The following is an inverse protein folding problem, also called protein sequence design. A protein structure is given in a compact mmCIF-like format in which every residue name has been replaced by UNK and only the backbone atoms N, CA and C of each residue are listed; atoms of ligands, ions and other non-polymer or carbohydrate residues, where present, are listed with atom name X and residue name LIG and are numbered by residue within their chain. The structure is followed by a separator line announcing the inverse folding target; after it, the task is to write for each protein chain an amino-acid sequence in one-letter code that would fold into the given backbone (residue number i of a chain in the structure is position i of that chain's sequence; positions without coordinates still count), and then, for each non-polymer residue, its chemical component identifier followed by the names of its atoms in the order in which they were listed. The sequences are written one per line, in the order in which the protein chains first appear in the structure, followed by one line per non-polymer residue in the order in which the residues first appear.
data_IF_458311541554
#
_entry.id   IF_458311541554
#
_cell.length_a   1.000
_cell.length_b   1.000
_cell.length_c   1.000
_cell.angle_alpha   90.00
_cell.angle_beta   90.00
_cell.angle_gamma   90.00
#
_symmetry.space_group_name_H-M   'P 1'
#
loop_
_entity.id
_entity.type
_entity.pdbx_description
1 polymer ?
#
# COMPACT_ATOMS: atom_id res chain seq x y z
N UNK A 1 -3.92 -8.56 -26.38
CA UNK A 1 -4.26 -7.62 -25.47
C UNK A 1 -4.02 -8.44 -24.02
N UNK A 2 -3.58 -7.85 -23.24
CA UNK A 2 -3.74 -8.35 -21.88
C UNK A 2 -4.60 -7.49 -20.97
N UNK A 3 -5.25 -8.86 -20.03
CA UNK A 3 -6.60 -8.65 -19.31
C UNK A 3 -6.38 -8.21 -18.11
N UNK A 4 -7.00 -7.66 -17.33
CA UNK A 4 -6.37 -6.79 -15.98
C UNK A 4 -8.15 -7.19 -15.24
N UNK A 5 -7.43 -6.99 -14.03
CA UNK A 5 -8.58 -7.10 -12.65
C UNK A 5 -7.92 -6.35 -11.89
N UNK A 6 -8.63 -5.74 -11.54
CA UNK A 6 -8.26 -4.84 -10.59
C UNK A 6 -8.89 -4.73 -9.16
N UNK A 7 -8.73 -5.00 -8.27
CA UNK A 7 -9.29 -4.71 -6.43
C UNK A 7 -8.63 -3.54 -6.17
N UNK A 8 -9.91 -2.50 -5.92
CA UNK A 8 -10.13 -1.48 -5.48
C UNK A 8 -9.92 -0.56 -6.14
N UNK A 9 -10.76 -0.60 -7.67
CA UNK A 9 -11.02 0.29 -8.89
C UNK A 9 -11.07 1.80 -8.73
N UNK A 10 -11.86 1.95 -7.76
CA UNK A 10 -12.39 2.88 -7.44
C UNK A 10 -11.98 4.27 -6.82
N UNK A 11 -10.70 3.64 -5.99
CA UNK A 11 -9.42 3.94 -5.32
C UNK A 11 -8.39 5.01 -6.22
N UNK A 12 -7.68 5.77 -5.34
CA UNK A 12 -6.75 6.31 -6.01
C UNK A 12 -5.43 6.02 -7.14
N UNK A 13 -5.39 4.22 -6.69
CA UNK A 13 -4.58 3.57 -7.66
C UNK A 13 -5.02 3.34 -8.61
N UNK A 14 -6.62 2.55 -8.21
CA UNK A 14 -7.20 2.28 -9.33
C UNK A 14 -7.64 2.82 -10.47
N UNK A 15 -8.03 4.42 -10.29
CA UNK A 15 -8.28 5.08 -10.91
C UNK A 15 -7.12 5.60 -11.54
N UNK A 16 -5.94 5.90 -12.01
CA UNK A 16 -4.62 6.04 -11.99
C UNK A 16 -4.38 5.28 -12.89
N UNK A 17 -4.63 3.70 -12.66
CA UNK A 17 -4.53 2.73 -13.64
C UNK A 17 -5.31 1.95 -14.49
N UNK A 18 -6.66 2.83 -14.07
CA UNK A 18 -7.59 3.11 -15.70
C UNK A 18 -6.96 4.23 -16.69
N UNK A 19 -6.34 5.28 -15.95
CA UNK A 19 -5.91 6.15 -16.88
C UNK A 19 -4.78 5.98 -17.88
N UNK A 20 -3.93 5.25 -17.15
CA UNK A 20 -2.62 4.07 -17.55
C UNK A 20 -3.26 3.11 -18.92
N UNK A 21 -4.24 2.60 -18.82
CA UNK A 21 -5.39 1.73 -19.58
C UNK A 21 -5.40 2.38 -20.60
N UNK A 22 -5.75 3.62 -20.54
CA UNK A 22 -6.52 4.66 -21.59
C UNK A 22 -5.42 5.13 -22.53
N UNK A 23 -4.34 5.47 -21.61
CA UNK A 23 -3.13 6.17 -22.61
C UNK A 23 -2.60 4.86 -23.12
N UNK A 24 -2.69 3.74 -23.26
CA UNK A 24 -1.99 2.85 -23.58
C UNK A 24 -3.11 1.79 -24.94
N UNK A 25 -3.89 2.80 -25.53
CA UNK A 25 -5.09 1.70 -26.39
C UNK A 25 -4.02 0.70 -27.20
N UNK A 26 -5.30 -0.63 -27.02
CA UNK A 26 -5.07 -1.92 -27.39
C UNK A 26 -4.07 -2.90 -26.74
N UNK A 27 -2.98 -2.13 -25.70
CA UNK A 27 -2.39 -3.04 -25.12
C UNK A 27 -3.03 -3.87 -23.70
N UNK A 28 -4.09 -2.84 -23.06
CA UNK A 28 -4.67 -3.77 -21.93
C UNK A 28 -6.62 -3.82 -22.15
N UNK A 29 -6.93 -4.70 -21.85
CA UNK A 29 -8.68 -4.52 -21.53
C UNK A 29 -8.76 -4.78 -19.91
N UNK A 30 -10.01 -4.57 -19.45
CA UNK A 30 -10.31 -5.08 -18.42
C UNK A 30 -11.77 -5.49 -17.99
N UNK A 31 -11.12 -6.96 -17.11
CA UNK A 31 -12.24 -8.04 -17.10
C UNK A 31 -12.88 -7.80 -15.76
N UNK A 32 -12.53 -7.34 -14.79
CA UNK A 32 -12.92 -7.37 -13.73
C UNK A 32 -12.51 -6.16 -12.63
N UNK A 33 -13.83 -5.81 -12.28
CA UNK A 33 -13.55 -4.68 -11.14
C UNK A 33 -14.31 -4.80 -10.41
N UNK A 34 -13.19 -4.46 -8.58
CA UNK A 34 -13.57 -4.50 -7.36
C UNK A 34 -14.18 -3.05 -6.81
N UNK A 35 -14.70 -2.90 -5.93
CA UNK A 35 -14.66 -1.43 -5.78
C UNK A 35 -15.75 -1.57 -4.12
N UNK A 36 -15.51 -0.70 -2.99
CA UNK A 36 -16.19 -0.61 -1.89
C UNK A 36 -17.73 -0.07 -2.17
N UNK A 37 -18.17 1.67 -1.94
CA UNK A 37 -18.84 1.98 -1.48
C UNK A 37 -19.00 3.05 -2.77
N UNK A 38 -18.15 3.08 -3.60
CA UNK A 38 -18.27 4.19 -4.61
C UNK A 38 -18.85 4.25 -5.96
N UNK A 39 -20.25 3.99 -6.08
CA UNK A 39 -21.25 3.62 -7.68
C UNK A 39 -21.04 4.39 -8.14
N UNK A 40 -21.27 5.67 -8.11
CA UNK A 40 -21.08 6.43 -9.27
C UNK A 40 -19.26 6.11 -10.02
N UNK A 41 -18.57 6.10 -9.30
CA UNK A 41 -17.35 6.38 -9.94
C UNK A 41 -17.02 4.97 -11.16
N UNK A 42 -17.62 3.84 -10.31
CA UNK A 42 -17.95 2.44 -10.19
C UNK A 42 -18.45 2.16 -11.77
N UNK A 43 -19.92 2.92 -11.92
CA UNK A 43 -20.94 3.18 -12.85
C UNK A 43 -19.88 3.62 -14.26
N UNK A 44 -19.34 4.73 -14.09
CA UNK A 44 -18.33 4.95 -14.96
C UNK A 44 -17.23 4.77 -15.75
N UNK A 45 -16.76 3.70 -15.07
CA UNK A 45 -16.04 2.50 -15.70
C UNK A 45 -16.63 1.50 -16.07
N UNK A 46 -17.46 1.19 -15.61
CA UNK A 46 -18.32 0.07 -16.00
C UNK A 46 -18.67 -0.06 -17.55
N UNK A 47 -19.33 1.31 -17.80
CA UNK A 47 -19.58 2.03 -19.28
C UNK A 47 -18.05 2.48 -19.59
N UNK A 48 -17.54 2.88 -19.56
CA UNK A 48 -16.14 3.10 -20.59
C UNK A 48 -15.24 1.28 -20.68
N UNK A 49 -15.16 0.84 -20.24
CA UNK A 49 -14.60 -0.40 -19.89
C UNK A 49 -15.13 -1.68 -20.35
N UNK A 50 -16.18 -1.80 -20.02
CA UNK A 50 -17.07 -2.84 -20.00
C UNK A 50 -16.74 -4.01 -19.67
N UNK A 51 -16.13 -4.41 -18.60
CA UNK A 51 -16.08 -5.19 -17.58
C UNK A 51 -17.16 -6.88 -17.76
N UNK A 52 -16.50 -8.00 -17.15
CA UNK A 52 -17.34 -9.00 -17.57
C UNK A 52 -18.01 -8.88 -16.15
N UNK A 53 -17.42 -8.88 -15.07
CA UNK A 53 -17.63 -8.99 -13.82
C UNK A 53 -17.57 -7.62 -12.86
N UNK A 54 -18.02 -7.73 -11.82
CA UNK A 54 -17.56 -6.20 -10.62
C UNK A 54 -18.06 -6.60 -9.64
N UNK A 55 -17.32 -6.05 -8.75
CA UNK A 55 -17.83 -6.43 -7.22
C UNK A 55 -17.85 -5.51 -6.04
N UNK A 56 -18.89 -5.36 -5.41
CA UNK A 56 -19.18 -3.98 -4.26
C UNK A 56 -18.91 -4.79 -3.22
N UNK A 57 -18.93 -4.15 -2.42
CA UNK A 57 -18.77 -3.74 -0.49
C UNK A 57 -19.78 -4.92 -0.34
N UNK A 58 -21.10 -4.51 -0.51
CA UNK A 58 -22.36 -5.51 0.19
C UNK A 58 -23.49 -5.94 -0.76
N UNK A 59 -24.30 -7.10 -0.40
CA UNK A 59 -25.33 -6.88 -1.18
C UNK A 59 -26.41 -6.11 -1.08
N UNK A 60 -26.52 -4.90 -0.60
CA UNK A 60 -27.44 -3.37 -0.83
C UNK A 60 -27.00 -2.85 -1.68
N UNK A 61 -25.18 -2.48 -1.74
CA UNK A 61 -25.02 -1.75 -2.81
C UNK A 61 -24.54 -2.44 -4.28
N UNK A 62 -24.34 -3.86 -4.73
CA UNK A 62 -25.21 -4.50 -5.46
C UNK A 62 -26.06 -4.78 -6.23
N UNK A 63 -27.27 -4.95 -5.16
CA UNK A 63 -28.69 -4.30 -6.31
C UNK A 63 -29.08 -2.89 -6.25
N UNK A 64 -28.13 -1.47 -5.74
CA UNK A 64 -28.20 -0.28 -6.21
C UNK A 64 -27.75 0.27 -7.28
N UNK A 65 -26.23 -0.49 -7.67
CA UNK A 65 -25.53 -0.79 -8.83
C UNK A 65 -26.30 -1.19 -9.85
N UNK A 66 -26.89 -2.49 -9.95
CA UNK A 66 -27.51 -2.99 -10.84
C UNK A 66 -28.69 -2.19 -11.51
N UNK A 67 -29.48 -1.39 -10.51
CA UNK A 67 -30.70 -0.41 -10.56
C UNK A 67 -30.22 1.08 -11.66
N UNK A 68 -28.80 1.08 -11.25
CA UNK A 68 -28.17 2.57 -11.44
C UNK A 68 -27.81 1.93 -12.90
N UNK A 69 -27.25 0.72 -13.40
CA UNK A 69 -26.66 0.34 -14.26
C UNK A 69 -27.80 0.21 -15.55
N UNK A 70 -29.10 -0.22 -15.04
CA UNK A 70 -30.21 -0.32 -16.32
C UNK A 70 -30.81 1.11 -16.40
N UNK A 71 -30.75 1.68 -15.22
CA UNK A 71 -31.37 3.12 -15.59
C UNK A 71 -30.47 4.02 -16.30
N UNK A 72 -29.15 3.46 -16.93
CA UNK A 72 -28.51 4.38 -17.86
C UNK A 72 -27.83 3.65 -19.19
N UNK A 73 -29.21 2.44 -19.28
CA UNK A 73 -29.17 1.62 -20.49
C UNK A 73 -27.84 0.56 -21.06
N UNK A 74 -27.31 0.43 -19.55
CA UNK A 74 -26.60 -0.52 -19.78
C UNK A 74 -26.37 -1.66 -20.13
N UNK A 75 -26.25 -2.16 -21.20
CA UNK A 75 -26.28 -3.59 -21.68
C UNK A 75 -25.02 -3.82 -22.37
N UNK A 76 -25.09 -5.32 -22.22
CA UNK A 76 -25.10 -6.44 -21.13
C UNK A 76 -24.90 -5.97 -20.24
N UNK A 77 -25.22 -6.42 -18.68
CA UNK A 77 -24.80 -5.83 -17.29
C UNK A 77 -23.63 -7.05 -17.26
N UNK A 78 -22.76 -6.47 -16.49
CA UNK A 78 -21.71 -7.39 -15.80
C UNK A 78 -22.30 -7.97 -14.85
N UNK A 79 -21.61 -9.23 -14.41
CA UNK A 79 -22.19 -10.12 -13.28
C UNK A 79 -21.64 -9.38 -12.00
N UNK A 80 -22.80 -9.12 -11.35
CA UNK A 80 -22.57 -8.20 -10.01
C UNK A 80 -22.52 -9.43 -8.86
N UNK A 81 -20.82 -8.84 -8.31
CA UNK A 81 -20.95 -10.01 -6.96
C UNK A 81 -20.45 -8.81 -5.66
N UNK A 82 -20.17 -9.33 -4.88
CA UNK A 82 -20.15 -8.51 -3.85
C UNK A 82 -19.55 -8.81 -2.44
N UNK A 83 -18.92 -8.29 -1.44
CA UNK A 83 -17.90 -8.95 -0.22
C UNK A 83 -17.15 -9.82 -0.84
N UNK A 84 -16.90 -10.57 0.57
CA UNK A 84 -15.40 -11.23 0.40
C UNK A 84 -15.56 -12.29 -1.03
N UNK A 85 -17.13 -12.83 -1.09
CA UNK A 85 -16.46 -13.86 -2.46
C UNK A 85 -16.75 -12.97 -3.70
N UNK A 86 -17.08 -11.64 -3.98
CA UNK A 86 -16.86 -11.23 -5.16
C UNK A 86 -15.47 -10.42 -5.01
N UNK A 87 -14.85 -10.20 -3.83
CA UNK A 87 -13.58 -9.99 -4.11
C UNK A 87 -12.48 -10.89 -4.50
N UNK A 88 -12.79 -12.40 -4.05
CA UNK A 88 -12.20 -13.10 -4.70
C UNK A 88 -12.44 -13.68 -5.89
N UNK A 89 -13.85 -13.42 -6.12
CA UNK A 89 -14.49 -13.77 -8.19
C UNK A 89 -13.38 -12.81 -8.99
N UNK A 90 -13.23 -11.98 -8.09
CA UNK A 90 -12.53 -10.60 -9.18
C UNK A 90 -11.00 -10.86 -9.26
N UNK A 91 -10.13 -10.99 -8.19
CA UNK A 91 -8.62 -11.25 -7.80
C UNK A 91 -8.30 -12.74 -8.50
N UNK A 92 -9.42 -14.04 -9.10
CA UNK A 92 -9.49 -14.67 -9.46
C UNK A 92 -9.99 -15.27 -10.98
N UNK A 93 -10.43 -13.91 -11.24
CA UNK A 93 -10.96 -14.58 -12.75
C UNK A 93 -10.31 -14.76 -13.55
N UNK A 94 -11.34 -16.18 -14.20
CA UNK A 94 -10.00 -16.84 -15.06
C UNK A 94 -9.65 -16.01 -16.33
N UNK A 95 -9.61 -15.26 -16.89
CA UNK A 95 -9.41 -14.37 -18.11
C UNK A 95 -8.15 -13.16 -17.76
N UNK A 96 -7.96 -13.35 -16.31
CA UNK A 96 -6.92 -12.16 -15.72
C UNK A 96 -5.73 -12.47 -16.35
N UNK A 97 -4.77 -11.58 -16.85
CA UNK A 97 -3.46 -11.74 -16.76
C UNK A 97 -2.69 -11.43 -16.08
N UNK A 98 -3.63 -10.03 -15.23
CA UNK A 98 -2.73 -9.47 -14.27
C UNK A 98 -3.49 -8.96 -13.66
N UNK A 99 -3.52 -9.39 -12.15
CA UNK A 99 -4.34 -8.70 -10.96
C UNK A 99 -3.34 -7.15 -10.71
N UNK A 100 -4.53 -6.35 -10.80
CA UNK A 100 -4.05 -4.90 -9.85
C UNK A 100 -4.52 -4.72 -8.34
N UNK A 101 -3.58 -5.42 -7.28
CA UNK A 101 -3.95 -5.33 -5.47
C UNK A 101 -4.06 -3.60 -5.23
N UNK A 102 -4.92 -2.88 -5.43
CA UNK A 102 -5.02 -1.74 -5.19
C UNK A 102 -6.29 -1.20 -3.82
N UNK A 103 -6.67 -2.39 -3.49
CA UNK A 103 -7.38 -2.71 -2.19
C UNK A 103 -7.09 -2.15 -0.89
N UNK A 104 -7.54 -1.23 0.08
CA UNK A 104 -6.83 -0.92 1.30
C UNK A 104 -6.61 -1.63 2.16
N UNK A 105 -5.54 -1.71 3.19
CA UNK A 105 -5.57 -2.70 4.36
C UNK A 105 -5.46 -3.91 3.89
N UNK A 106 -6.68 -5.28 4.63
CA UNK A 106 -6.53 -6.35 4.74
C UNK A 106 -7.66 -7.05 3.93
N UNK A 107 -8.25 -6.07 3.28
CA UNK A 107 -9.35 -6.18 2.37
C UNK A 107 -9.03 -7.19 1.17
N UNK A 108 -8.31 -6.51 0.28
CA UNK A 108 -7.48 -7.35 -0.72
C UNK A 108 -6.76 -8.43 -0.56
N UNK A 109 -6.61 -8.52 0.78
CA UNK A 109 -4.84 -10.09 1.19
C UNK A 109 -5.70 -11.30 0.48
N UNK A 110 -6.61 -11.49 1.00
CA UNK A 110 -6.98 -12.91 0.27
C UNK A 110 -7.14 -13.31 -1.09
N UNK A 111 -7.84 -12.22 -1.93
CA UNK A 111 -8.23 -12.15 -3.39
C UNK A 111 -6.19 -12.20 -3.99
N UNK A 112 -5.44 -11.41 -3.22
CA UNK A 112 -4.42 -10.69 -3.96
C UNK A 112 -3.58 -12.47 -3.69
N UNK A 113 -3.57 -13.45 -2.66
CA UNK A 113 -3.17 -14.24 -2.00
C UNK A 113 -3.44 -15.64 -3.25
N UNK A 114 -4.92 -15.60 -3.27
CA UNK A 114 -5.03 -16.66 -4.36
C UNK A 114 -4.79 -16.33 -5.74
N UNK A 115 -5.03 -14.88 -6.38
CA UNK A 115 -4.28 -15.22 -7.82
C UNK A 115 -2.78 -15.08 -7.41
N UNK A 116 -2.11 -14.70 -6.41
CA UNK A 116 -0.72 -15.26 -6.64
C UNK A 116 -0.56 -16.90 -6.90
N UNK A 117 -1.23 -17.75 -6.04
CA UNK A 117 -1.60 -19.10 -5.78
C UNK A 117 -1.52 -19.55 -8.10
N UNK A 118 -2.58 -18.71 -8.40
CA UNK A 118 -2.89 -19.33 -9.50
C UNK A 118 -2.06 -18.95 -10.79
N UNK A 119 -0.73 -18.36 -10.18
CA UNK A 119 0.47 -17.91 -11.07
C UNK A 119 -0.11 -16.57 -11.89
N UNK A 120 -0.86 -15.81 -11.69
CA UNK A 120 -1.14 -14.75 -12.02
C UNK A 120 -0.04 -13.79 -11.55
N UNK A 121 -0.09 -12.73 -12.74
CA UNK A 121 1.09 -11.32 -12.44
C UNK A 121 0.29 -10.53 -11.64
N UNK A 122 1.38 -10.04 -10.51
CA UNK A 122 0.53 -9.51 -9.72
C UNK A 122 1.55 -7.91 -9.64
N UNK A 123 0.37 -6.93 -9.93
CA UNK A 123 0.94 -5.62 -9.56
C UNK A 123 0.19 -4.91 -8.47
N UNK A 124 1.21 -4.84 -7.41
CA UNK A 124 0.98 -5.02 -5.89
C UNK A 124 1.38 -3.21 -5.33
N UNK A 125 0.16 -2.83 -5.24
CA UNK A 125 0.00 -1.62 -4.51
C UNK A 125 0.00 -1.20 -2.90
N UNK A 126 -1.26 -2.51 -2.73
CA UNK A 126 -1.58 -2.97 -1.17
C UNK A 126 -0.37 -3.57 -0.61
N UNK A 127 0.31 -2.77 0.26
CA UNK A 127 1.75 -2.77 0.94
C UNK A 127 1.30 -3.95 2.44
N UNK A 128 -0.08 -3.84 2.50
CA UNK A 128 -0.49 -4.19 4.18
C UNK A 128 -0.24 -6.01 3.23
N UNK A 129 -0.93 -6.05 2.50
CA UNK A 129 -0.52 -7.63 1.84
C UNK A 129 0.54 -8.09 2.41
N UNK A 130 1.81 -7.84 2.09
CA UNK A 130 3.23 -7.93 2.73
C UNK A 130 3.87 -7.56 4.10
N UNK A 131 3.00 -6.76 4.36
CA UNK A 131 3.34 -6.64 5.83
C UNK A 131 2.41 -7.70 6.66
N UNK A 132 1.16 -8.05 6.44
CA UNK A 132 0.77 -8.86 7.34
C UNK A 132 0.43 -10.76 7.00
N UNK A 133 1.12 -10.68 5.69
CA UNK A 133 0.93 -11.91 5.38
C UNK A 133 2.57 -12.23 4.32
N UNK A 134 3.41 -11.52 4.41
CA UNK A 134 4.79 -11.58 3.74
C UNK A 134 5.36 -12.94 3.62
N UNK A 135 5.80 -13.65 4.25
CA UNK A 135 5.91 -14.90 4.24
C UNK A 135 5.06 -15.75 3.49
N UNK A 136 4.00 -15.91 3.71
CA UNK A 136 2.95 -17.12 2.85
C UNK A 136 2.36 -16.75 1.23
N UNK A 137 2.78 -14.96 0.99
CA UNK A 137 2.65 -14.41 -0.25
C UNK A 137 3.81 -14.81 -1.35
N UNK A 138 5.15 -14.91 -0.35
CA UNK A 138 6.02 -14.93 -1.42
C UNK A 138 6.24 -16.48 -1.17
N UNK A 139 5.93 -17.13 -0.34
CA UNK A 139 6.01 -18.84 -0.62
C UNK A 139 4.92 -18.96 -1.44
N UNK A 140 3.86 -18.40 -1.89
CA UNK A 140 3.05 -18.58 -3.00
C UNK A 140 3.39 -18.25 -4.65
N UNK A 141 4.50 -17.31 -4.49
CA UNK A 141 4.82 -16.24 -5.52
C UNK A 141 6.49 -17.75 -5.95
N UNK A 142 7.07 -18.07 -5.02
CA UNK A 142 7.94 -18.62 -5.66
C UNK A 142 7.49 -20.30 -6.09
N UNK A 143 6.60 -20.54 -5.35
CA UNK A 143 6.39 -22.09 -6.14
C UNK A 143 5.20 -21.88 -7.49
N UNK A 144 4.38 -20.70 -7.64
CA UNK A 144 4.15 -20.38 -9.01
C UNK A 144 4.87 -20.01 -10.21
N UNK A 145 6.41 -19.48 -9.50
CA UNK A 145 7.55 -19.41 -10.25
C UNK A 145 7.26 -17.84 -10.55
N UNK A 146 6.66 -17.00 -10.15
CA UNK A 146 5.97 -15.59 -10.56
C UNK A 146 6.71 -14.39 -9.27
N UNK A 147 7.02 -13.10 -10.20
CA UNK A 147 7.55 -11.83 -9.25
C UNK A 147 6.29 -11.41 -9.24
N UNK A 148 6.40 -10.65 -7.78
CA UNK A 148 5.25 -9.73 -7.58
C UNK A 148 5.67 -8.30 -8.12
N UNK A 149 5.22 -7.52 -9.06
CA UNK A 149 5.39 -6.23 -9.48
C UNK A 149 5.23 -4.98 -8.40
N UNK A 150 5.72 -4.29 -7.96
CA UNK A 150 5.99 -3.04 -7.22
C UNK A 150 5.34 -2.35 -7.93
N UNK A 151 3.90 -1.45 -7.62
CA UNK A 151 3.28 -0.28 -7.92
C UNK A 151 3.92 1.08 -7.24
N UNK A 152 3.89 0.38 -5.20
CA UNK A 152 4.77 1.54 -4.46
C UNK A 152 5.69 1.84 -5.08
N UNK A 153 5.49 4.06 -5.36
CA UNK A 153 6.95 4.40 -6.03
C UNK A 153 7.98 3.74 -5.11
N UNK A 154 8.34 3.62 -4.74
CA UNK A 154 9.85 3.32 -4.10
C UNK A 154 10.40 2.20 -3.91
N UNK A 155 9.31 0.93 -3.74
CA UNK A 155 9.58 -0.39 -4.20
C UNK A 155 9.81 -0.42 -5.71
N UNK A 156 8.95 0.51 -6.89
CA UNK A 156 8.98 0.49 -7.92
C UNK A 156 10.01 0.74 -8.30
N UNK A 157 11.01 1.61 -7.73
CA UNK A 157 12.10 2.45 -8.18
C UNK A 157 13.08 1.18 -7.66
N UNK A 158 13.12 0.80 -6.37
CA UNK A 158 14.05 -0.35 -6.01
C UNK A 158 14.03 -1.34 -7.41
N UNK A 159 12.92 -1.53 -7.49
CA UNK A 159 13.16 -3.32 -9.06
C UNK A 159 13.67 -2.35 -9.51
N UNK A 160 13.43 -0.97 -10.53
CA UNK A 160 13.90 -0.58 -11.53
C UNK A 160 15.24 -0.54 -11.53
N UNK A 161 16.52 -0.07 -10.14
CA UNK A 161 17.81 -0.15 -10.16
C UNK A 161 18.30 -1.25 -9.84
N UNK A 162 17.36 -2.33 -9.70
CA UNK A 162 17.56 -3.73 -9.40
C UNK A 162 18.19 -4.26 -10.82
N UNK A 163 17.79 -3.98 -11.69
CA UNK A 163 18.01 -4.36 -13.26
C UNK A 163 19.73 -3.76 -13.76
N UNK A 164 20.22 -3.13 -13.19
CA UNK A 164 21.37 -2.60 -13.25
C UNK A 164 22.23 -3.52 -12.82
N UNK A 165 22.15 -4.61 -12.09
CA UNK A 165 23.40 -5.55 -11.56
C UNK A 165 22.35 -6.88 -10.73
N UNK A 166 23.24 -7.84 -10.34
CA UNK A 166 22.66 -9.16 -9.88
C UNK A 166 22.38 -8.90 -8.24
N UNK A 167 21.70 -9.40 -7.66
CA UNK A 167 20.93 -9.51 -6.37
C UNK A 167 22.25 -9.94 -5.91
N UNK A 168 23.18 -10.98 -5.61
CA UNK A 168 24.48 -10.84 -5.28
C UNK A 168 25.42 -9.49 -5.17
N UNK A 169 25.33 -8.89 -6.19
CA UNK A 169 26.36 -7.65 -5.83
C UNK A 169 25.62 -6.39 -4.92
N UNK A 170 24.24 -6.28 -4.58
CA UNK A 170 23.69 -5.32 -3.96
C UNK A 170 24.07 -5.17 -2.47
N UNK A 171 24.63 -4.43 -1.84
CA UNK A 171 25.28 -4.37 -0.62
C UNK A 171 23.63 -3.77 -0.08
N UNK A 172 23.10 -2.92 0.09
CA UNK A 172 21.76 -2.14 0.56
C UNK A 172 21.15 -1.63 -0.34
N UNK A 173 19.20 -1.57 -0.02
CA UNK A 173 18.67 -0.89 -0.47
C UNK A 173 18.55 0.24 0.82
N UNK A 174 18.30 1.61 -0.20
CA UNK A 174 17.86 3.07 0.36
C UNK A 174 16.63 3.66 -0.11
N UNK A 175 15.85 3.20 0.64
CA UNK A 175 14.57 3.75 0.66
C UNK A 175 14.21 5.63 1.14
N UNK A 176 14.01 5.61 0.52
CA UNK A 176 13.53 7.74 0.71
C UNK A 176 12.33 7.96 0.85
N UNK A 177 12.22 8.76 2.17
CA UNK A 177 11.28 9.26 2.42
C UNK A 177 11.14 10.74 2.64
N UNK A 178 9.75 11.57 2.36
CA UNK A 178 9.48 12.83 2.54
C UNK A 178 9.82 13.29 3.67
N UNK A 179 9.58 12.37 4.73
CA UNK A 179 9.65 12.82 6.38
C UNK A 179 8.35 13.30 6.77
N UNK A 180 7.30 13.70 6.27
CA UNK A 180 5.67 13.94 6.24
C UNK A 180 5.82 15.74 6.49
N UNK A 181 4.60 15.86 7.12
CA UNK A 181 4.70 17.06 7.46
C UNK A 181 5.49 18.13 8.73
N UNK A 182 5.54 16.69 9.93
CA UNK A 182 6.39 17.29 10.89
C UNK A 182 7.82 16.92 11.14
N UNK A 183 8.10 16.88 9.85
CA UNK A 183 9.86 16.61 10.14
C UNK A 183 10.28 17.48 10.96
N UNK A 184 10.13 18.89 10.62
CA UNK A 184 10.95 20.28 10.88
C UNK A 184 9.95 20.63 12.55
N UNK A 185 8.68 20.43 12.72
CA UNK A 185 8.07 20.49 14.13
C UNK A 185 8.63 20.06 15.11
N UNK A 186 8.69 21.15 16.33
CA UNK A 186 9.23 20.62 17.47
C UNK A 186 8.69 19.71 17.97
N UNK A 187 9.42 18.83 18.83
CA UNK A 187 9.02 17.45 19.74
C UNK A 187 7.73 17.56 20.53
N UNK A 188 7.75 18.72 21.20
CA UNK A 188 6.94 19.61 22.15
C UNK A 188 5.49 19.90 21.65
N UNK A 189 5.20 20.56 20.34
CA UNK A 189 4.23 20.36 19.82
C UNK A 189 3.72 18.94 19.12
N UNK A 190 4.52 18.20 19.07
CA UNK A 190 3.99 16.76 18.04
C UNK A 190 2.09 16.68 18.73
N UNK A 191 2.55 16.45 20.12
CA UNK A 191 1.41 16.40 21.20
C UNK A 191 0.12 17.34 21.05
N UNK A 192 0.08 18.43 20.46
CA UNK A 192 -1.12 18.79 19.85
C UNK A 192 -1.52 19.35 18.44
N UNK A 193 -0.80 18.52 17.92
CA UNK A 193 -1.22 18.52 16.13
C UNK A 193 -2.26 17.90 16.18
N UNK A 194 -3.08 18.27 15.00
CA UNK A 194 -4.39 18.05 14.38
C UNK A 194 -4.43 17.10 13.45
N UNK A 195 -5.97 16.37 13.04
CA UNK A 195 -5.61 15.54 11.99
C UNK A 195 -5.37 16.63 10.56
N UNK A 196 -5.92 17.53 10.69
CA UNK A 196 -6.06 18.64 9.72
C UNK A 196 -4.78 18.56 8.67
N UNK A 197 -3.62 19.48 10.20
CA UNK A 197 -2.44 19.19 10.21
C UNK A 197 -1.48 18.25 9.70
N UNK A 198 -2.29 17.01 10.25
CA UNK A 198 -1.21 15.44 9.66
C UNK A 198 -2.13 15.68 8.40
N UNK A 199 -2.61 15.50 7.95
CA UNK A 199 -3.02 15.16 6.32
C UNK A 199 -2.89 16.44 5.18
N UNK A 200 -1.81 17.27 6.27
CA UNK A 200 -1.27 18.41 4.83
C UNK A 200 -0.25 17.90 4.32
N UNK A 201 -0.24 16.88 3.71
CA UNK A 201 0.79 16.71 3.21
C UNK A 201 1.92 17.14 2.35
N UNK A 202 3.23 17.25 2.55
CA UNK A 202 3.81 18.76 1.49
C UNK A 202 3.98 18.22 -0.12
N UNK A 203 3.98 17.45 -0.40
CA UNK A 203 3.94 16.88 -1.87
C UNK A 203 2.80 15.80 -2.59
N UNK A 204 2.60 14.74 -1.66
CA UNK A 204 1.39 14.16 -1.98
C UNK A 204 0.20 14.62 -2.04
N UNK A 205 -1.07 13.98 -2.79
CA UNK A 205 -2.23 14.59 -2.65
C UNK A 205 -2.60 12.09 -2.45
N UNK A 206 -2.91 12.08 -1.11
CA UNK A 206 -3.35 10.92 -1.07
C UNK A 206 -4.66 10.34 -0.24
N UNK A 207 -4.89 9.27 -0.29
CA UNK A 207 -5.92 9.02 0.80
C UNK A 207 -6.26 9.80 2.31
N UNK A 208 -6.75 9.70 2.83
CA UNK A 208 -6.75 9.85 4.38
C UNK A 208 -5.82 8.69 5.42
N UNK A 209 -5.88 7.46 5.37
CA UNK A 209 -4.65 6.82 6.26
C UNK A 209 -3.52 6.80 6.20
N UNK A 210 -2.87 6.44 4.75
CA UNK A 210 -1.51 6.74 4.33
C UNK A 210 -0.56 8.56 4.42
N UNK A 211 -1.71 8.90 4.48
CA UNK A 211 -1.03 10.70 4.58
C UNK A 211 -0.85 10.52 6.51
N UNK A 212 -1.46 10.02 7.57
CA UNK A 212 -1.43 10.09 8.68
C UNK A 212 -0.15 9.13 8.48
N UNK A 213 0.18 7.87 8.01
CA UNK A 213 1.30 7.00 8.06
C UNK A 213 2.24 7.65 7.61
N UNK A 214 2.11 8.36 6.70
CA UNK A 214 3.54 8.86 6.07
C UNK A 214 3.48 10.33 7.39
N UNK A 215 2.94 11.10 7.80
CA UNK A 215 3.12 11.64 8.97
C UNK A 215 3.85 11.30 10.55
N UNK A 216 3.59 9.37 10.79
CA UNK A 216 3.90 8.91 11.58
C UNK A 216 5.25 8.54 11.14
N UNK A 217 5.49 8.69 9.77
CA UNK A 217 6.86 7.97 9.05
C UNK A 217 6.09 6.32 9.46
N UNK A 218 5.35 5.94 9.76
CA UNK A 218 4.84 4.35 10.07
C UNK A 218 4.89 3.81 8.23
N UNK A 219 3.94 4.75 7.20
CA UNK A 219 4.34 4.46 5.80
C UNK A 219 5.59 3.94 5.66
N UNK A 220 6.65 4.35 5.79
CA UNK A 220 8.09 4.18 5.65
C UNK A 220 8.65 3.02 6.41
N UNK A 221 7.91 2.70 7.53
CA UNK A 221 8.01 1.11 7.95
C UNK A 221 7.43 -0.24 7.57
N UNK A 222 5.83 0.43 6.92
CA UNK A 222 5.87 -0.84 6.34
C UNK A 222 6.37 -1.05 4.74
N UNK A 223 7.03 -0.16 4.75
CA UNK A 223 7.62 -0.39 3.18
C UNK A 223 9.08 -1.24 3.67
N UNK A 224 9.56 -0.61 4.62
CA UNK A 224 11.17 -1.32 5.11
C UNK A 224 10.62 -2.51 5.22
N UNK A 225 9.15 -3.47 5.43
CA UNK A 225 8.99 -4.71 6.03
C UNK A 225 8.14 -5.16 4.10
N UNK A 226 7.95 -4.54 3.41
CA UNK A 226 7.95 -4.49 2.22
C UNK A 226 9.24 -4.99 1.10
N UNK A 227 9.95 -4.16 1.48
CA UNK A 227 11.07 -4.65 0.34
C UNK A 227 12.16 -5.69 0.97
N UNK A 228 12.10 -6.05 2.44
CA UNK A 228 12.33 -7.06 2.81
C UNK A 228 11.97 -8.76 2.11
N UNK A 229 10.76 -8.56 1.75
CA UNK A 229 9.28 -9.63 1.09
C UNK A 229 9.81 -9.80 -0.30
N UNK A 230 9.87 -8.22 -0.88
CA UNK A 230 9.42 -7.86 -2.58
C UNK A 230 11.30 -8.64 -2.86
N UNK A 231 12.59 -7.93 -2.18
CA UNK A 231 13.75 -8.17 -2.76
C UNK A 231 14.41 -9.13 -1.88
N UNK A 232 13.75 -9.91 -1.33
CA UNK A 232 14.67 -11.14 -0.04
C UNK A 232 15.95 -10.20 0.43
N UNK A 233 15.83 -8.98 1.18
CA UNK A 233 16.82 -8.62 1.71
C UNK A 233 17.18 -8.98 3.30
N UNK A 234 18.01 -8.78 3.75
CA UNK A 234 18.03 -8.97 4.90
C UNK A 234 18.22 -7.11 6.06
N UNK A 235 17.51 -7.55 6.93
CA UNK A 235 16.71 -5.97 8.01
C UNK A 235 17.74 -5.21 7.62
N UNK A 236 19.40 -5.68 8.17
CA UNK A 236 20.60 -4.78 8.31
C UNK A 236 21.11 -4.32 6.73
N UNK A 237 20.19 -4.46 5.71
CA UNK A 237 20.43 -4.38 4.48
C UNK A 237 19.61 -3.46 3.73
N UNK A 238 18.29 -2.89 4.59
CA UNK A 238 17.59 -1.58 4.41
C UNK A 238 17.38 -0.51 5.34
N UNK A 239 17.83 0.33 4.31
CA UNK A 239 18.39 1.73 4.65
C UNK A 239 16.85 2.31 4.61
N UNK A 240 16.93 3.69 5.52
CA UNK A 240 15.99 5.12 4.78
C UNK A 240 16.67 6.27 5.21
N UNK A 241 16.45 7.50 4.16
CA UNK A 241 16.67 8.33 4.88
C UNK A 241 16.05 9.38 4.28
N UNK A 242 16.02 10.51 4.71
CA UNK A 242 14.48 11.51 4.57
C UNK A 242 14.96 12.34 2.85
N UNK A 243 14.41 12.41 2.25
CA UNK A 243 14.61 12.96 0.87
C UNK A 243 13.68 13.91 0.30
N UNK A 244 13.45 14.91 1.06
CA UNK A 244 12.23 15.79 1.03
C UNK A 244 11.41 16.52 -0.32
N UNK A 245 12.37 16.32 -1.37
CA UNK A 245 11.69 16.81 -2.82
C UNK A 245 10.72 15.34 -3.30
N UNK A 246 11.15 14.45 -2.91
CA UNK A 246 10.10 13.01 -3.57
C UNK A 246 10.54 12.58 -4.62
N UNK A 247 11.65 13.88 -5.48
CA UNK A 247 12.29 13.77 -6.87
C UNK A 247 12.86 11.87 -7.21
N UNK A 248 13.88 11.60 -5.98
CA UNK A 248 14.21 10.15 -6.13
C UNK A 248 13.54 9.35 -5.52
N UNK A 249 12.81 8.01 -5.53
CA UNK A 249 12.28 7.79 -5.26
C UNK A 249 12.46 6.53 -4.23
N UNK A 250 13.87 6.15 -4.68
CA UNK A 250 14.50 4.92 -3.59
C UNK A 250 15.88 4.76 -4.84
N UNK A 251 17.09 4.07 -3.66
CA UNK A 251 18.20 4.10 -5.07
C UNK A 251 18.85 2.88 -4.44
N UNK A 252 19.54 1.93 -5.24
CA UNK A 252 20.31 0.63 -4.74
C UNK A 252 21.92 0.84 -4.26
N UNK A 253 22.68 0.80 -3.52
CA UNK A 253 24.15 0.77 -3.19
C UNK A 253 24.44 -0.79 -3.49
N UNK A 254 25.31 -0.77 -4.75
CA UNK A 254 26.50 -2.06 -4.98
C UNK A 254 27.37 -2.27 -4.38
N UNK A 255 28.06 -3.24 -4.16
CA UNK A 255 29.23 -3.89 -3.82
C UNK A 255 30.49 -3.33 -3.71
N UNK A 256 30.21 -2.31 -5.48
CA UNK A 256 31.66 -1.76 -5.96
C UNK A 256 31.30 -0.12 -5.21
N UNK A 257 30.58 0.42 -4.76
CA UNK A 257 29.99 1.38 -4.19
C UNK A 257 29.25 2.07 -5.18
N UNK A 258 28.99 1.49 -6.08
CA UNK A 258 28.35 2.44 -7.10
C UNK A 258 26.62 2.55 -6.86
N UNK A 259 26.00 3.98 -6.93
CA UNK A 259 24.68 3.78 -6.20
C UNK A 259 24.02 4.46 -7.99
N UNK A 260 22.31 3.09 -7.85
CA UNK A 260 21.53 3.49 -8.91
C UNK A 260 20.61 4.37 -8.02
N UNK A 261 20.01 5.22 -8.50
CA UNK A 261 18.65 5.85 -8.31
C UNK A 261 17.46 6.12 -9.30
N UNK A 262 16.28 5.80 -8.91
CA UNK A 262 15.58 6.21 -10.07
C UNK A 262 14.94 7.50 -9.62
N UNK A 263 14.69 8.44 -10.59
CA UNK A 263 13.99 9.57 -10.32
C UNK A 263 12.77 10.03 -11.50
N UNK A 264 11.97 10.90 -10.55
CA UNK A 264 10.73 10.97 -11.49
C UNK A 264 9.73 11.83 -10.86
N UNK A 265 8.67 12.20 -11.51
CA UNK A 265 7.66 13.17 -11.05
C UNK A 265 7.12 12.09 -9.55
N UNK A 266 6.10 13.15 -8.54
CA UNK A 266 5.19 12.45 -7.78
C UNK A 266 3.99 12.31 -8.31
N UNK A 267 3.85 11.63 -9.17
CA UNK A 267 2.87 10.61 -10.19
C UNK A 267 2.81 9.20 -10.30
N UNK A 268 1.65 8.97 -9.19
CA UNK A 268 1.72 7.08 -9.59
C UNK A 268 1.67 6.58 -10.93
N UNK A 269 1.03 7.23 -11.82
CA UNK A 269 1.03 6.75 -13.50
C UNK A 269 2.61 6.04 -13.73
N UNK A 270 3.56 6.48 -13.32
CA UNK A 270 4.77 6.28 -14.03
C UNK A 270 4.84 4.89 -13.42
N UNK A 271 4.81 4.02 -11.79
CA UNK A 271 5.55 2.96 -11.18
C UNK A 271 3.61 2.14 -11.84
N UNK A 272 2.85 2.35 -11.88
CA UNK A 272 1.86 2.10 -12.50
C UNK A 272 2.03 1.45 -13.93
N UNK A 273 2.46 2.29 -14.79
CA UNK A 273 2.86 2.02 -16.54
C UNK A 273 4.42 0.84 -16.20
N UNK A 274 4.74 1.18 -15.70
CA UNK A 274 6.15 0.26 -15.55
C UNK A 274 5.52 -0.95 -15.10
N UNK A 275 5.05 -1.60 -13.98
CA UNK A 275 4.28 -2.92 -13.82
C UNK A 275 3.49 -3.22 -14.38
N UNK A 276 2.81 -2.55 -15.12
CA UNK A 276 1.71 -3.30 -16.29
C UNK A 276 2.66 -3.75 -17.72
N UNK A 277 3.71 -2.75 -17.83
CA UNK A 277 4.33 -2.86 -19.22
C UNK A 277 5.57 -4.12 -18.94
N UNK A 278 6.16 -4.39 -17.88
CA UNK A 278 7.04 -4.98 -17.45
C UNK A 278 7.63 -6.30 -18.28
N UNK A 279 8.20 -6.85 -18.72
CA UNK A 279 10.13 -6.06 -18.35
C UNK A 279 10.00 -5.05 -19.95
N UNK A 280 9.00 -4.41 -20.39
CA UNK A 280 8.93 -3.32 -21.53
C UNK A 280 9.32 -1.93 -21.33
N UNK A 281 9.90 -0.97 -21.64
CA UNK A 281 9.58 0.35 -21.20
C UNK A 281 8.82 0.92 -22.21
N UNK A 282 7.59 1.53 -22.10
CA UNK A 282 6.69 1.82 -23.11
C UNK A 282 6.80 3.14 -23.11
N UNK A 283 6.48 4.22 -24.17
CA UNK A 283 6.46 5.71 -24.15
C UNK A 283 5.50 6.03 -23.18
N UNK A 284 5.62 7.39 -22.69
CA UNK A 284 4.83 7.78 -21.71
C UNK A 284 4.82 9.41 -22.22
N UNK A 285 3.60 10.14 -22.28
CA UNK A 285 3.80 11.38 -22.83
C UNK A 285 3.07 12.31 -22.25
N UNK A 286 3.22 11.73 -20.93
CA UNK A 286 2.44 13.03 -20.04
C UNK A 286 3.01 13.09 -18.51
N UNK A 287 4.01 11.91 -18.02
CA UNK A 287 4.75 11.54 -16.87
C UNK A 287 6.31 11.93 -17.15
N UNK A 288 6.96 13.01 -16.81
CA UNK A 288 8.19 13.68 -17.38
C UNK A 288 8.36 14.44 -16.32
N UNK A 289 9.90 14.15 -15.60
CA UNK A 289 10.99 14.96 -14.76
C UNK A 289 11.42 16.15 -15.66
N UNK A 290 10.89 17.63 -15.16
CA UNK A 290 11.54 18.54 -15.74
C UNK A 290 12.48 19.43 -14.48
N UNK A 291 13.62 18.93 -15.57
CA UNK A 291 14.86 19.42 -15.22
C UNK A 291 15.09 20.96 -15.02
N UNK A 292 14.20 21.96 -15.54
CA UNK A 292 14.23 23.04 -15.78
C UNK A 292 14.13 23.68 -14.42
N UNK A 293 13.42 22.71 -13.29
CA UNK A 293 13.12 22.88 -11.72
C UNK A 293 13.85 22.29 -10.42
N UNK A 294 14.46 21.38 -11.22
CA UNK A 294 15.44 20.62 -10.65
C UNK A 294 16.60 21.16 -9.94
N UNK A 295 17.10 21.85 -8.71
CA UNK A 295 18.25 22.87 -8.80
C UNK A 295 18.98 22.19 -7.94
N UNK A 296 18.50 21.11 -6.76
CA UNK A 296 19.58 20.55 -5.77
C UNK A 296 18.55 19.28 -4.98
N UNK A 297 19.03 18.19 -4.46
CA UNK A 297 18.75 17.40 -3.89
C UNK A 297 19.14 16.97 -2.65
N UNK A 298 17.92 17.07 -1.62
CA UNK A 298 18.91 16.98 -0.26
C UNK A 298 18.16 15.82 0.69
N UNK A 299 19.05 15.40 1.45
CA UNK A 299 19.17 14.42 2.00
C UNK A 299 19.43 14.82 3.74
N UNK A 300 18.51 13.59 4.83
CA UNK A 300 18.74 14.34 5.89
C UNK A 300 18.40 12.71 6.57
N UNK A 301 18.99 12.25 7.77
CA UNK A 301 18.90 10.99 8.56
C UNK A 301 17.28 10.95 9.41
N UNK A 302 16.77 9.40 9.34
CA UNK A 302 15.33 9.51 10.31
C UNK A 302 16.04 9.70 11.24
N UNK A 303 14.75 10.20 12.30
CA UNK A 303 15.33 10.53 13.90
C UNK A 303 14.24 9.55 14.06
N UNK A 304 14.55 8.13 14.62
CA UNK A 304 13.81 7.12 15.48
C UNK A 304 12.95 7.89 16.81
N UNK A 305 13.64 8.83 17.41
CA UNK A 305 13.23 9.50 18.28
C UNK A 305 11.86 10.33 18.13
N UNK A 306 11.79 11.00 17.20
CA UNK A 306 10.80 12.10 16.75
C UNK A 306 9.50 10.73 15.43
N UNK A 307 10.19 10.01 15.06
CA UNK A 307 9.60 8.84 14.51
C UNK A 307 9.34 7.55 14.99
N UNK A 308 8.81 6.89 16.05
CA UNK A 308 8.86 5.78 17.13
C UNK A 308 8.29 4.55 15.60
N UNK A 309 7.33 4.86 15.34
CA UNK A 309 6.95 4.12 14.46
C UNK A 309 7.88 3.21 13.09
N UNK A 310 9.01 4.17 12.74
CA UNK A 310 9.86 3.20 11.99
C UNK A 310 10.81 2.08 12.85
N UNK A 311 10.81 2.67 14.48
CA UNK A 311 11.73 1.46 15.17
C UNK A 311 10.98 0.69 15.56
N UNK A 312 9.44 0.52 15.91
CA UNK A 312 8.34 -0.48 16.11
C UNK A 312 7.82 -1.04 14.76
N UNK A 313 8.41 -0.89 13.52
CA UNK A 313 8.52 -1.41 12.24
C UNK A 313 9.32 -2.24 12.19
N UNK A 314 10.70 -1.78 12.19
CA UNK A 314 12.08 -2.66 12.30
C UNK A 314 12.09 -3.97 13.27
N UNK A 315 11.20 -3.59 14.95
CA UNK A 315 11.12 -4.54 15.62
C UNK A 315 10.25 -5.39 15.24
N UNK A 316 9.21 -4.76 14.93
CA UNK A 316 8.23 -6.11 14.45
C UNK A 316 8.31 -6.84 13.18
N UNK A 317 9.41 -6.32 12.15
CA UNK A 317 9.97 -7.13 11.57
C UNK A 317 11.11 -8.24 11.60
N UNK A 318 11.82 -7.89 12.15
CA UNK A 318 12.86 -8.88 13.12
C UNK A 318 12.02 -10.01 14.05
N UNK A 319 10.81 -9.88 14.35
CA UNK A 319 10.51 -10.62 15.45
C UNK A 319 9.85 -11.61 14.67
N UNK A 320 8.80 -11.09 13.22
CA UNK A 320 8.28 -11.83 12.33
C UNK A 320 7.17 -12.05 12.90
N UNK A 321 6.73 -13.70 12.12
CA UNK A 321 4.53 -14.07 12.76
C UNK A 321 4.10 -13.39 12.38
N UNK A 322 3.57 -13.53 13.64
CA UNK A 322 2.12 -12.23 13.74
C UNK A 322 3.17 -11.06 13.92
N UNK A 323 3.71 -10.67 14.17
CA UNK A 323 4.34 -9.29 14.78
C UNK A 323 4.10 -7.98 13.75
N UNK A 324 4.60 -8.44 12.62
CA UNK A 324 4.26 -7.29 11.37
C UNK A 324 2.49 -7.12 10.67
N UNK A 325 2.02 -8.54 11.16
CA UNK A 325 0.49 -8.14 11.06
C UNK A 325 -0.34 -7.38 12.24
N UNK A 326 0.01 -7.87 12.83
CA UNK A 326 -0.75 -6.93 14.22
C UNK A 326 0.08 -5.21 14.26
N UNK A 327 1.31 -5.52 14.12
CA UNK A 327 1.61 -3.67 14.12
C UNK A 327 0.11 -3.04 12.70
N UNK A 328 0.76 -3.45 11.40
CA UNK A 328 -0.78 -3.01 10.43
C UNK A 328 -2.02 -3.03 11.21
N UNK A 329 -2.73 -3.60 11.70
CA UNK A 329 -3.58 -3.93 13.01
C UNK A 329 -4.16 -2.74 13.77
N UNK A 330 -3.32 -2.57 14.51
CA UNK A 330 -3.17 -1.92 15.79
C UNK A 330 -2.87 -0.34 14.91
N UNK A 331 -2.21 -0.02 13.68
CA UNK A 331 -1.97 1.39 13.08
C UNK A 331 -2.97 1.43 12.45
N UNK A 332 -3.92 0.86 11.86
CA UNK A 332 -5.05 1.08 10.99
C UNK A 332 -6.32 1.31 12.07
N UNK A 333 -6.62 0.94 13.57
CA UNK A 333 -7.31 1.54 14.55
C UNK A 333 -6.89 2.62 14.76
N UNK A 334 -5.24 2.72 15.27
CA UNK A 334 -4.98 3.94 16.09
C UNK A 334 -5.00 5.23 14.87
N UNK A 335 -4.68 5.27 13.64
CA UNK A 335 -5.25 5.94 12.70
C UNK A 335 -6.11 6.93 12.47
N UNK A 336 -7.42 5.43 13.02
CA UNK A 336 -8.74 5.80 12.88
C UNK A 336 -9.39 6.38 13.96
N UNK A 337 -8.73 6.29 14.84
CA UNK A 337 -9.16 7.14 16.53
C UNK A 337 -8.47 8.58 15.70
N UNK A 338 -7.57 8.30 16.00
CA UNK A 338 -7.15 10.02 16.06
C UNK A 338 -7.79 10.61 14.96
N UNK A 339 -7.60 10.03 13.74
CA UNK A 339 -9.33 10.74 12.63
C UNK A 339 -10.16 11.68 13.53
N UNK A 340 -11.18 10.12 13.89
CA UNK A 340 -11.79 10.53 15.05
C UNK A 340 -11.48 11.74 15.67
N UNK A 341 -10.55 12.24 16.20
CA UNK A 341 -10.02 13.11 17.41
C UNK A 341 -10.21 12.52 18.94
N UNK A 342 -10.44 10.51 18.96
CA UNK A 342 -10.54 10.38 20.18
C UNK A 342 -9.14 9.48 20.45
N UNK A 343 -8.12 10.01 19.74
CA UNK A 343 -6.50 9.61 20.39
C UNK A 343 -5.70 10.82 19.29
N UNK A 344 -4.51 11.57 20.61
CA UNK A 344 -4.03 12.28 19.99
C UNK A 344 -2.61 11.74 19.23
N UNK A 345 -2.31 12.12 18.43
CA UNK A 345 -0.95 11.91 17.49
C UNK A 345 -0.08 10.97 17.75
N UNK A 346 0.41 11.54 19.32
CA UNK A 346 1.13 10.54 19.70
C UNK A 346 0.92 9.15 20.52
N UNK A 347 -0.52 9.12 20.75
CA UNK A 347 -1.27 7.90 21.13
C UNK A 347 -1.04 6.96 19.79
N UNK A 348 -1.06 7.29 18.51
CA UNK A 348 -0.70 6.44 17.63
C UNK A 348 0.22 5.24 18.27
N UNK A 349 1.47 5.52 18.05
CA UNK A 349 2.98 4.69 18.30
C UNK A 349 2.41 4.19 19.82
N UNK A 350 1.94 4.90 20.69
CA UNK A 350 1.80 3.96 22.12
C UNK A 350 0.87 2.67 21.73
N UNK A 351 -0.14 3.31 21.29
CA UNK A 351 -1.15 1.88 21.05
C UNK A 351 -0.40 0.68 20.24
N UNK A 352 -0.08 1.26 19.12
CA UNK A 352 0.67 0.21 18.56
C UNK A 352 2.18 -0.48 19.24
N UNK A 353 2.88 0.40 20.11
CA UNK A 353 3.89 -0.42 21.08
C UNK A 353 2.77 -1.41 22.19
N UNK A 354 2.02 -0.71 22.88
CA UNK A 354 1.91 -1.88 23.58
C UNK A 354 0.90 -3.04 22.77
N UNK A 355 0.08 -2.87 21.75
CA UNK A 355 -0.35 -4.40 21.25
C UNK A 355 0.73 -5.36 20.99
N UNK A 356 1.93 -4.51 20.32
CA UNK A 356 3.13 -5.22 20.05
C UNK A 356 3.51 -5.76 21.10
N UNK A 357 3.40 -5.44 22.47
CA UNK A 357 3.75 -5.93 23.45
C UNK A 357 3.24 -7.53 24.10
N UNK A 358 2.15 -7.09 23.68
CA UNK A 358 1.04 -8.45 24.12
C UNK A 358 1.02 -9.31 23.10
N UNK A 359 1.18 -9.22 21.87
CA UNK A 359 1.46 -10.09 20.60
C UNK A 359 2.37 -11.53 20.70
N UNK A 360 1.48 -12.75 20.37
CA UNK A 360 2.12 -13.59 20.95
C UNK A 360 2.98 -13.95 19.60
N UNK A 361 4.20 -14.91 19.54
CA UNK A 361 5.24 -15.51 18.61
C UNK A 361 4.47 -16.76 18.44
N UNK A 362 3.69 -16.19 17.19
CA UNK A 362 3.34 -17.47 16.22
C UNK A 362 3.65 -17.56 14.82
N UNK A 363 3.51 -18.30 14.35
CA UNK A 363 4.26 -18.54 13.09
C UNK A 363 3.06 -19.23 12.09
N UNK A 364 2.68 -18.46 10.95
CA UNK A 364 1.42 -18.41 10.18
C UNK A 364 1.64 -19.73 8.65
N UNK A 365 0.80 -20.23 8.92
CA UNK A 365 0.71 -22.28 8.05
C UNK A 365 -0.21 -21.21 7.24
N UNK A 366 -1.07 -20.65 7.19
CA UNK A 366 -2.15 -20.48 6.38
C UNK A 366 -2.92 -19.39 6.39
N UNK A 367 -3.64 -18.56 5.60
CA UNK A 367 -4.40 -17.59 5.22
C UNK A 367 -5.26 -17.27 6.80
N UNK A 368 -6.14 -18.25 7.16
CA UNK A 368 -7.04 -18.05 8.33
C UNK A 368 -6.01 -17.60 9.38
N UNK A 369 -5.20 -17.66 9.67
CA UNK A 369 -4.06 -17.52 11.15
C UNK A 369 -3.80 -16.30 10.68
N UNK A 370 -3.36 -15.79 9.74
CA UNK A 370 -3.51 -14.24 9.72
C UNK A 370 -4.55 -13.39 9.89
N UNK A 371 -5.99 -13.68 9.21
CA UNK A 371 -6.96 -13.02 9.44
C UNK A 371 -7.36 -13.20 11.20
N UNK A 372 -7.16 -14.58 11.79
CA UNK A 372 -7.29 -14.33 12.90
C UNK A 372 -6.55 -13.25 14.38
N UNK A 373 -5.19 -13.48 13.12
CA UNK A 373 -4.59 -12.90 14.32
C UNK A 373 -4.52 -11.15 14.07
N UNK A 374 -4.98 -11.05 12.63
CA UNK A 374 -5.23 -9.62 12.55
C UNK A 374 -6.47 -9.36 13.32
N UNK A 375 -7.43 -10.05 13.60
CA UNK A 375 -8.64 -9.79 13.89
C UNK A 375 -8.38 -9.50 15.60
N UNK A 376 -7.69 -10.06 16.42
CA UNK A 376 -7.02 -10.40 17.54
C UNK A 376 -6.68 -8.91 18.14
N UNK A 377 -5.39 -8.65 16.94
CA UNK A 377 -4.96 -7.02 17.06
C UNK A 377 -5.77 -5.61 16.56
N UNK A 378 -6.70 -5.80 16.41
CA UNK A 378 -7.78 -5.19 16.29
C UNK A 378 -8.52 -4.54 17.19
N UNK A 379 -9.07 -6.23 18.04
CA UNK A 379 -9.50 -5.91 19.47
C UNK A 379 -8.16 -5.71 20.01
N UNK A 380 -6.99 -5.73 20.92
CA UNK A 380 -6.88 -5.19 21.46
C UNK A 380 -6.16 -4.10 21.00
N UNK A 381 -6.11 -3.59 20.06
CA UNK A 381 -5.87 -1.98 19.78
C UNK A 381 -7.30 -1.02 19.93
N UNK A 382 -8.39 -1.21 19.99
CA UNK A 382 -9.52 -0.77 20.37
C UNK A 382 -9.54 -0.61 21.48
N UNK A 383 -9.01 -2.11 22.56
CA UNK A 383 -8.90 -1.53 24.04
C UNK A 383 -7.90 -0.65 24.67
N UNK A 384 -6.77 -0.60 23.34
CA UNK A 384 -5.71 0.59 24.06
C UNK A 384 -6.46 1.95 24.25
N UNK A 385 -7.09 2.07 22.80
CA UNK A 385 -7.26 3.41 22.48
C UNK A 385 -8.42 4.07 23.70
N UNK A 386 -9.58 3.26 23.56
CA UNK A 386 -10.21 3.44 24.85
C UNK A 386 -9.85 3.30 26.02
N UNK A 387 -8.63 2.66 26.41
CA UNK A 387 -8.22 3.22 28.04
C UNK A 387 -6.98 4.26 27.81
N UNK A 388 -6.36 5.13 26.83
CA UNK A 388 -5.66 5.89 26.82
C UNK A 388 -7.18 7.05 26.59
N UNK A 389 -8.04 7.26 25.59
CA UNK A 389 -9.26 8.39 26.00
C UNK A 389 -9.55 8.69 27.50
N UNK A 390 -9.65 7.62 28.19
CA UNK A 390 -10.56 7.48 29.65
C UNK A 390 -8.66 8.10 30.57
N UNK A 391 -8.02 7.75 30.20
CA UNK A 391 -6.79 8.70 30.95
C UNK A 391 -6.21 9.82 30.52
N UNK A 392 -6.44 9.97 29.26
CA UNK A 392 -6.60 11.82 29.19
C UNK A 392 -7.82 12.77 29.67
N UNK A 393 -9.13 12.10 29.55
CA UNK A 393 -9.98 12.79 30.47
C UNK A 393 -10.01 12.99 31.73
N UNK A 394 -9.22 12.22 32.26
CA UNK A 394 -8.82 11.86 34.09
C UNK A 394 -7.64 12.93 34.20
N UNK A 395 -6.64 12.87 33.38
CA UNK A 395 -6.17 14.27 33.63
C UNK A 395 -6.50 15.48 33.17
N UNK A 396 -7.39 15.91 33.01
CA UNK A 396 -7.95 17.15 32.57
C UNK A 396 -8.89 17.72 33.31
N UNK A 397 -9.53 16.81 34.76
CA UNK A 397 -10.31 17.55 35.66
C UNK A 397 -8.88 17.25 36.85
#
# INVERSE_FOLDING_TARGET
MKQLAILGSTGSIGRQCLSVVESLPGRFGVVALAAGANLEELTGQIERHKPELVSVGDAKKADELAALLRGKGITPLPAIHHGREGMLAVGTHSKADIVVSAAVGVVGLEATYEAVKLGRTVALSNKEVLVAAGELVMAAANKAGRELLPVDSEHNAVHQCLRGGTHGEVRRLVLTASGGPFRKTPLAELASVTPEQALAHPNWRMGNRITIDSATMMNKGFEVIEARWLFGMRPDQIDVVIHSQSTIHSMVEYVDGSVLAQLGPTDMRMPIQYALTYPERVASNDVALDWSKLRRLDFGKVSTRRFPCVRLAREAMKKGGAFPCALNAADEIAVAAFLERRLPFLGIPEVIERVLGRTPRVRFEKMDDVLTADSEARRMAREEVERLAVGAAAATT
#
